data_IF_079223682721
#
_entry.id   IF_079223682721
#
_cell.length_a   1.000
_cell.length_b   1.000
_cell.length_c   1.000
_cell.angle_alpha   90.00
_cell.angle_beta   90.00
_cell.angle_gamma   90.00
#
_symmetry.space_group_name_H-M   'P 1'
#
loop_
_entity.id
_entity.type
_entity.pdbx_description
1 polymer ?
#
# COMPACT_ATOMS: atom_id res chain seq x y z
N UNK A 1 14.85 -6.22 35.49
CA UNK A 1 14.71 -5.22 34.78
C UNK A 1 15.80 -4.61 34.53
N UNK A 2 16.60 -3.61 33.25
CA UNK A 2 17.41 -2.95 33.51
C UNK A 2 16.83 -1.40 34.32
N UNK A 3 17.60 -1.77 35.65
CA UNK A 3 17.21 -0.30 36.01
C UNK A 3 17.28 0.94 35.33
N UNK A 4 16.48 1.35 34.88
CA UNK A 4 16.44 2.65 33.51
C UNK A 4 16.20 3.97 34.65
N UNK A 5 17.21 4.92 34.88
CA UNK A 5 17.03 5.60 36.25
C UNK A 5 16.62 7.19 35.00
N UNK A 6 14.80 6.85 34.89
CA UNK A 6 14.53 7.86 34.12
C UNK A 6 14.44 9.36 34.39
N UNK A 7 14.65 9.73 35.87
CA UNK A 7 14.92 10.89 36.16
C UNK A 7 16.31 12.12 35.76
N UNK A 8 17.52 11.33 35.03
CA UNK A 8 18.17 11.70 34.82
C UNK A 8 18.65 12.20 33.26
N UNK A 9 17.28 11.64 32.52
CA UNK A 9 16.91 11.74 31.17
C UNK A 9 16.64 12.96 30.62
N UNK A 10 17.52 14.15 29.76
CA UNK A 10 16.63 14.67 29.11
C UNK A 10 15.38 14.11 28.38
N UNK A 11 14.15 15.51 28.27
CA UNK A 11 13.25 15.13 27.39
C UNK A 11 13.52 14.74 26.45
N UNK A 12 14.18 14.75 25.24
CA UNK A 12 14.41 14.15 23.66
C UNK A 12 15.08 13.05 24.34
N UNK A 13 15.49 12.56 25.26
CA UNK A 13 16.32 11.15 25.42
C UNK A 13 15.15 10.18 25.75
N UNK A 14 13.82 10.48 26.28
CA UNK A 14 13.14 10.35 27.34
C UNK A 14 12.20 9.68 25.87
N UNK A 15 11.83 10.71 25.02
CA UNK A 15 11.04 10.33 23.61
C UNK A 15 11.74 9.99 22.65
N UNK A 16 13.22 9.57 22.85
CA UNK A 16 14.12 8.77 21.65
C UNK A 16 14.00 7.39 22.27
N UNK A 17 14.00 6.75 23.62
CA UNK A 17 13.48 5.75 24.48
C UNK A 17 12.22 5.14 24.03
N UNK A 18 11.25 6.12 23.95
CA UNK A 18 9.96 5.54 23.79
C UNK A 18 9.30 5.15 22.22
N UNK A 19 10.18 5.95 21.51
CA UNK A 19 9.95 5.70 20.10
C UNK A 19 11.16 4.32 19.98
N UNK A 20 12.14 3.94 20.20
CA UNK A 20 12.64 2.90 20.35
C UNK A 20 12.20 1.65 20.93
N UNK A 21 11.62 1.73 22.52
CA UNK A 21 10.71 0.51 22.74
C UNK A 21 9.62 0.43 22.02
N UNK A 22 8.86 1.62 21.40
CA UNK A 22 7.60 1.35 20.81
C UNK A 22 8.35 0.11 19.62
N UNK A 23 9.01 0.40 18.50
CA UNK A 23 10.06 -0.11 17.56
C UNK A 23 9.94 -1.82 17.95
N UNK A 24 10.93 -1.24 18.97
CA UNK A 24 10.93 -3.09 19.76
C UNK A 24 9.98 -4.03 20.44
N UNK A 25 8.61 -3.58 20.72
CA UNK A 25 7.64 -4.10 20.78
C UNK A 25 6.90 -4.61 19.95
N UNK A 26 7.08 -3.65 18.23
CA UNK A 26 6.90 -4.09 17.47
C UNK A 26 7.07 -5.55 16.33
N UNK A 27 8.46 -5.02 16.73
CA UNK A 27 9.56 -6.33 16.24
C UNK A 27 8.91 -7.46 16.44
N UNK A 28 8.79 -7.30 18.24
CA UNK A 28 8.68 -8.48 18.94
C UNK A 28 7.86 -9.35 18.43
N UNK A 29 6.43 -8.36 18.46
CA UNK A 29 5.31 -9.28 17.71
C UNK A 29 4.90 -9.99 16.38
N UNK A 30 5.98 -8.76 16.01
CA UNK A 30 6.24 -9.41 14.32
C UNK A 30 6.67 -10.94 14.67
N UNK A 31 7.49 -11.10 15.62
CA UNK A 31 8.79 -12.45 14.98
C UNK A 31 7.14 -13.49 15.99
N UNK A 32 7.12 -12.88 16.76
CA UNK A 32 5.71 -14.00 17.68
C UNK A 32 4.67 -14.61 16.68
N UNK A 33 4.18 -13.32 15.82
CA UNK A 33 3.61 -13.47 14.44
C UNK A 33 3.99 -14.57 13.66
N UNK A 34 5.24 -14.67 13.56
CA UNK A 34 6.08 -15.19 12.36
C UNK A 34 6.16 -16.53 12.98
N UNK A 35 5.97 -16.84 13.94
CA UNK A 35 6.33 -17.80 14.76
C UNK A 35 5.27 -19.24 15.15
N UNK A 36 4.15 -18.10 15.18
CA UNK A 36 2.35 -18.50 15.21
C UNK A 36 2.07 -19.32 13.95
N UNK A 37 2.53 -18.13 12.66
CA UNK A 37 2.12 -18.64 11.46
C UNK A 37 2.65 -20.11 10.94
N UNK A 38 4.08 -20.31 11.56
CA UNK A 38 5.15 -21.25 11.24
C UNK A 38 4.42 -22.78 11.97
N UNK A 39 4.03 -22.94 13.24
CA UNK A 39 3.40 -23.36 14.03
C UNK A 39 1.74 -24.32 13.27
N UNK A 40 1.23 -22.92 13.12
CA UNK A 40 -0.19 -23.28 12.13
C UNK A 40 0.23 -23.79 10.79
N UNK A 41 1.04 -23.78 10.01
CA UNK A 41 1.06 -24.14 8.83
C UNK A 41 2.16 -25.52 9.33
N UNK A 42 2.31 -25.85 9.89
CA UNK A 42 3.35 -27.28 10.52
C UNK A 42 1.90 -27.95 11.19
N UNK A 43 1.00 -27.56 11.90
CA UNK A 43 -0.48 -28.59 12.10
C UNK A 43 -0.73 -28.82 11.00
N UNK A 44 -1.09 -27.70 9.46
CA UNK A 44 -1.77 -27.83 8.50
C UNK A 44 -1.29 -28.76 7.77
N UNK A 45 -0.03 -28.99 7.68
CA UNK A 45 0.62 -30.07 6.77
C UNK A 45 0.58 -31.26 7.74
N UNK A 46 0.84 -31.94 8.69
CA UNK A 46 0.18 -32.91 8.96
C UNK A 46 -0.90 -33.49 9.18
N UNK A 47 -2.41 -32.50 9.13
CA UNK A 47 -3.34 -32.54 8.40
C UNK A 47 -3.78 -32.61 6.99
N UNK A 48 -2.67 -32.82 5.93
CA UNK A 48 -2.39 -33.16 4.62
C UNK A 48 -3.13 -31.91 4.09
N UNK A 49 -3.16 -30.44 4.58
CA UNK A 49 -3.13 -29.28 4.05
C UNK A 49 -2.04 -28.55 3.22
N UNK A 50 -1.79 -28.24 2.28
CA UNK A 50 -0.44 -28.22 1.52
C UNK A 50 -0.09 -26.64 1.69
N UNK A 51 -0.81 -25.09 2.54
CA UNK A 51 -0.88 -24.66 2.66
C UNK A 51 -1.53 -24.06 3.96
N UNK A 52 -1.39 -23.06 4.46
CA UNK A 52 -2.24 -22.36 5.77
C UNK A 52 -3.69 -21.78 5.23
N UNK A 53 -2.90 -20.97 4.24
CA UNK A 53 -4.33 -20.21 3.25
C UNK A 53 -4.91 -21.57 2.91
N UNK A 54 -5.51 -22.61 3.14
CA UNK A 54 -6.33 -23.09 2.00
C UNK A 54 -7.07 -23.41 3.75
N UNK A 55 -6.16 -23.48 4.56
CA UNK A 55 -7.18 -24.07 6.22
C UNK A 55 -7.82 -22.51 6.80
N UNK A 56 -7.45 -21.55 6.49
CA UNK A 56 -7.56 -20.42 6.78
C UNK A 56 -9.13 -19.89 6.16
N UNK A 57 -9.15 -20.65 4.60
CA UNK A 57 -10.05 -19.75 3.13
C UNK A 57 -9.69 -18.56 3.15
N UNK A 58 -8.50 -17.72 3.55
CA UNK A 58 -8.01 -16.52 3.17
C UNK A 58 -7.68 -16.67 1.70
N UNK A 59 -8.80 -16.65 0.68
CA UNK A 59 -8.78 -15.83 -0.92
C UNK A 59 -8.62 -14.23 -0.12
N UNK A 60 -7.74 -13.50 0.39
CA UNK A 60 -8.22 -11.94 0.56
C UNK A 60 -8.47 -11.55 -0.94
N UNK A 61 -9.48 -10.86 -1.01
CA UNK A 61 -10.20 -10.28 -1.65
C UNK A 61 -9.17 -9.63 -2.43
N UNK A 62 -9.18 -10.24 -4.03
CA UNK A 62 -7.93 -9.76 -4.93
C UNK A 62 -8.32 -8.23 -5.07
N UNK A 63 -7.26 -7.14 -4.99
CA UNK A 63 -7.68 -5.51 -4.36
C UNK A 63 -8.60 -5.52 -6.24
N UNK A 64 -9.66 -5.34 -6.16
CA UNK A 64 -9.82 -5.11 -7.83
C UNK A 64 -9.71 -4.30 -8.19
N UNK A 65 -8.79 -4.48 -9.04
CA UNK A 65 -7.92 -2.77 -9.93
C UNK A 65 -9.34 -2.51 -10.45
N UNK A 66 -9.90 -1.02 -10.32
CA UNK A 66 -10.92 -0.70 -11.23
C UNK A 66 -10.51 -0.20 -12.78
N UNK A 67 -10.93 -1.25 -12.95
CA UNK A 67 -10.96 -0.84 -15.07
C UNK A 67 -10.65 0.39 -14.79
N UNK A 68 -9.87 1.14 -15.22
CA UNK A 68 -10.28 2.95 -15.34
C UNK A 68 -10.84 2.98 -16.52
N UNK A 69 -11.69 3.09 -16.84
CA UNK A 69 -12.18 3.81 -18.28
C UNK A 69 -11.66 5.11 -18.04
N UNK A 70 -11.43 4.96 -20.12
CA UNK A 70 -10.80 5.73 -20.77
C UNK A 70 -11.34 7.31 -20.73
N UNK A 71 -11.38 8.51 -20.39
CA UNK A 71 -12.16 9.39 -20.42
C UNK A 71 -11.18 10.75 -21.37
N UNK A 72 -9.84 10.62 -21.09
CA UNK A 72 -9.46 11.36 -21.62
C UNK A 72 -8.14 10.64 -22.89
N UNK A 73 -7.69 11.70 -23.60
CA UNK A 73 -6.84 11.39 -24.73
C UNK A 73 -6.10 12.20 -25.29
N UNK A 74 -5.18 12.00 -25.35
CA UNK A 74 -3.96 12.97 -25.82
C UNK A 74 -4.23 13.39 -27.41
N UNK A 75 -4.09 14.48 -27.91
CA UNK A 75 -4.50 15.12 -29.28
C UNK A 75 -3.27 15.35 -29.87
N UNK A 76 -2.28 15.25 -29.64
CA UNK A 76 -0.93 14.99 -30.05
C UNK A 76 -0.51 13.13 -30.17
N UNK A 77 -0.69 12.50 -29.24
CA UNK A 77 -0.46 10.83 -29.36
C UNK A 77 -1.89 9.99 -28.70
N UNK A 78 -2.38 9.43 -29.97
CA UNK A 78 -3.81 8.83 -30.01
C UNK A 78 -3.45 7.77 -28.94
N UNK A 79 -2.12 7.22 -29.15
CA UNK A 79 -2.09 5.70 -27.80
C UNK A 79 -2.35 5.92 -26.51
N UNK A 80 -2.40 7.15 -26.27
CA UNK A 80 -1.87 7.62 -24.67
C UNK A 80 -3.45 7.98 -24.36
N UNK A 81 -3.76 6.98 -23.46
CA UNK A 81 -5.07 7.47 -22.82
C UNK A 81 -5.24 7.35 -21.09
N UNK A 82 -6.30 8.04 -20.70
CA UNK A 82 -6.12 8.15 -18.74
C UNK A 82 -7.49 8.15 -18.36
N UNK A 83 -8.24 7.77 -17.37
CA UNK A 83 -9.77 7.80 -16.96
C UNK A 83 -9.31 8.95 -16.18
N UNK A 84 -10.81 9.05 -15.43
CA UNK A 84 -10.98 10.44 -14.49
C UNK A 84 -10.53 9.88 -13.50
N UNK A 85 -10.31 9.00 -13.18
CA UNK A 85 -10.20 8.90 -11.27
C UNK A 85 -8.47 8.47 -11.43
N UNK A 86 -7.90 9.29 -9.77
CA UNK A 86 -6.10 8.70 -10.06
C UNK A 86 -5.25 9.57 -10.05
N UNK A 87 -4.09 9.68 -10.36
CA UNK A 87 -3.02 10.26 -10.62
C UNK A 87 -2.60 10.65 -12.18
N UNK A 88 -3.00 11.53 -12.64
CA UNK A 88 -3.10 12.39 -13.94
C UNK A 88 -1.96 11.54 -14.34
N UNK A 89 -1.09 11.01 -15.82
CA UNK A 89 -0.06 11.29 -16.20
C UNK A 89 0.43 12.34 -16.57
N UNK A 90 1.80 12.76 -17.35
CA UNK A 90 2.46 13.93 -17.31
C UNK A 90 1.75 14.82 -18.92
N UNK A 91 1.66 13.88 -19.92
CA UNK A 91 1.20 14.30 -20.65
C UNK A 91 -0.15 15.22 -20.35
N UNK A 92 -1.13 14.60 -19.83
CA UNK A 92 -2.25 15.64 -19.13
C UNK A 92 -1.78 16.66 -18.41
N UNK A 93 -1.14 16.96 -17.54
CA UNK A 93 -0.65 18.24 -17.48
C UNK A 93 -0.12 18.97 -17.82
N UNK A 94 0.82 18.78 -19.16
CA UNK A 94 1.51 19.45 -19.88
C UNK A 94 0.61 20.40 -20.75
N UNK A 95 -0.39 19.44 -21.27
CA UNK A 95 -1.08 19.92 -22.52
C UNK A 95 -2.19 20.88 -21.47
N UNK A 96 -2.72 20.69 -20.62
CA UNK A 96 -3.47 21.52 -19.61
C UNK A 96 -2.53 23.22 -19.31
N UNK A 97 -1.03 22.36 -18.87
CA UNK A 97 -0.27 23.59 -18.91
C UNK A 97 0.04 24.74 -20.02
N UNK A 98 -0.33 23.86 -21.57
CA UNK A 98 -0.29 24.33 -22.96
C UNK A 98 -1.28 25.30 -22.93
N UNK A 99 -2.68 25.35 -22.17
CA UNK A 99 -3.79 25.56 -22.52
C UNK A 99 -5.02 25.26 -22.79
N UNK A 100 -4.38 23.95 -23.20
CA UNK A 100 -5.55 23.04 -23.50
C UNK A 100 -6.90 22.88 -22.60
N UNK A 101 -8.41 22.96 -22.56
CA UNK A 101 -9.48 22.83 -21.91
C UNK A 101 -9.28 20.95 -21.40
N UNK A 102 -9.71 20.46 -20.22
CA UNK A 102 -10.02 19.43 -19.64
C UNK A 102 -10.95 18.99 -20.65
N UNK A 103 -12.31 19.38 -21.56
CA UNK A 103 -13.10 19.35 -22.37
C UNK A 103 -12.48 18.97 -23.65
N UNK A 104 -11.67 19.37 -24.38
CA UNK A 104 -10.82 19.23 -25.55
C UNK A 104 -10.26 18.35 -25.35
N UNK A 105 -9.81 17.73 -24.27
CA UNK A 105 -8.94 16.23 -23.82
C UNK A 105 -9.70 14.86 -24.03
N UNK A 106 -11.16 15.07 -23.61
CA UNK A 106 -12.01 14.69 -23.48
C UNK A 106 -12.50 13.51 -24.92
N UNK A 107 -12.43 12.13 -24.98
CA UNK A 107 -12.69 11.34 -26.06
C UNK A 107 -13.58 11.52 -26.40
N UNK A 108 -14.88 11.60 -26.38
CA UNK A 108 -16.63 12.27 -26.24
C UNK A 108 -16.71 13.47 -27.22
N UNK A 109 -15.35 14.15 -27.02
CA UNK A 109 -15.05 15.42 -27.62
C UNK A 109 -14.57 15.90 -28.40
N UNK A 110 -13.45 14.28 -28.85
CA UNK A 110 -12.18 14.45 -29.77
C UNK A 110 -12.82 13.84 -31.34
N UNK A 111 -14.19 13.77 -31.90
CA UNK A 111 -14.57 13.29 -32.96
C UNK A 111 -14.21 13.69 -34.66
#
# INVERSE_FOLDING_TARGET
MADIEYEKLSLQELELMQREVKKAIISYQNRQRKVAIERMTAVAKDMGFSSLSDVIGTQLPHRHHFDIQPIYRNPENPSQICGNRGRKPLWFKELLSRGYTIEQLRIENQK
#
